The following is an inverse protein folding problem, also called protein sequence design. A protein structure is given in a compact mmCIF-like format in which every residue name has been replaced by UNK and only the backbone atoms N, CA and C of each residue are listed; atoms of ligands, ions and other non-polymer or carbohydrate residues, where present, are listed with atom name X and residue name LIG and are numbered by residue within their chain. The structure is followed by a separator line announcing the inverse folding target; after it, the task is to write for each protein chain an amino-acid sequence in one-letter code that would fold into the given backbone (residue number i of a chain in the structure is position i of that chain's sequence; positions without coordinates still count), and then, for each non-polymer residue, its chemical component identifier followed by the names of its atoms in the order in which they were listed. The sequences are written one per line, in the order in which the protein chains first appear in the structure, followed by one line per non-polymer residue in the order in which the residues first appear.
data_IF_858177450281
#
_entry.id   IF_858177450281
#
_cell.length_a   1.000
_cell.length_b   1.000
_cell.length_c   1.000
_cell.angle_alpha   90.00
_cell.angle_beta   90.00
_cell.angle_gamma   90.00
#
_symmetry.space_group_name_H-M   'P 1'
#
loop_
_entity.id
_entity.type
_entity.pdbx_description
1 polymer ?
#
# COMPACT_ATOMS: atom_id res chain seq x y z
N UNK A 1 -20.81 -9.29 -10.19
CA UNK A 1 -21.64 -8.75 -9.56
C UNK A 1 -20.27 -7.52 -8.74
N UNK A 2 -20.74 -6.65 -9.01
CA UNK A 2 -19.69 -5.43 -8.46
C UNK A 2 -19.89 -5.95 -6.83
N UNK A 3 -21.29 -6.18 -6.22
CA UNK A 3 -20.97 -5.47 -5.42
C UNK A 3 -20.15 -6.72 -4.00
N UNK A 4 -20.10 -7.86 -4.58
CA UNK A 4 -19.46 -8.94 -4.71
C UNK A 4 -17.87 -8.52 -4.44
N UNK A 5 -17.34 -8.05 -5.26
CA UNK A 5 -15.84 -7.50 -5.51
C UNK A 5 -15.66 -6.52 -3.88
N UNK A 6 -16.53 -5.75 -4.51
CA UNK A 6 -16.11 -4.04 -3.50
C UNK A 6 -16.19 -4.92 -1.88
N UNK A 7 -17.13 -5.66 -1.50
CA UNK A 7 -17.05 -6.66 -0.31
C UNK A 7 -16.20 -7.19 0.41
N UNK A 8 -15.58 -7.57 -0.68
CA UNK A 8 -13.85 -8.70 -0.86
C UNK A 8 -12.85 -7.39 -0.59
N UNK A 9 -12.61 -6.63 -1.15
CA UNK A 9 -12.36 -5.57 -1.07
C UNK A 9 -12.07 -5.06 0.19
N UNK A 10 -13.04 -4.57 0.90
CA UNK A 10 -13.99 -3.53 2.25
C UNK A 10 -12.80 -4.77 2.88
N UNK A 11 -13.04 -5.91 3.11
CA UNK A 11 -12.95 -7.35 3.87
C UNK A 11 -11.44 -7.19 4.75
N UNK A 12 -10.85 -7.35 3.18
CA UNK A 12 -9.22 -7.11 2.90
C UNK A 12 -8.43 -5.65 3.65
N UNK A 13 -9.31 -4.70 3.61
CA UNK A 13 -8.98 -3.55 4.01
C UNK A 13 -9.12 -3.39 5.77
N UNK A 14 -10.11 -3.77 5.74
CA UNK A 14 -10.71 -4.09 7.10
C UNK A 14 -10.05 -4.24 8.22
N UNK A 15 -9.25 -6.06 7.72
CA UNK A 15 -8.24 -6.71 8.10
C UNK A 15 -6.81 -5.98 8.41
N UNK A 16 -6.38 -5.41 7.49
CA UNK A 16 -5.51 -4.41 7.38
C UNK A 16 -5.90 -3.26 8.74
N UNK A 17 -6.92 -2.93 8.88
CA UNK A 17 -6.73 -1.45 9.98
C UNK A 17 -7.08 -1.90 11.24
N UNK A 18 -7.50 -3.20 11.03
CA UNK A 18 -7.88 -3.81 12.44
C UNK A 18 -6.20 -4.45 13.33
N UNK A 19 -5.66 -4.44 12.73
CA UNK A 19 -4.17 -4.28 13.31
C UNK A 19 -4.03 -3.58 14.29
N UNK A 20 -3.22 -3.38 15.14
CA UNK A 20 -2.38 -2.17 15.94
C UNK A 20 -1.98 -1.15 15.08
N UNK A 21 -1.78 -0.08 15.83
CA UNK A 21 -0.81 0.82 15.04
C UNK A 21 0.46 0.32 14.77
N UNK A 22 0.60 0.43 16.09
CA UNK A 22 1.95 -0.69 15.75
C UNK A 22 2.10 -1.28 15.08
N UNK A 23 1.74 -2.19 14.50
CA UNK A 23 1.86 -3.40 14.06
C UNK A 23 1.56 -2.91 12.22
N UNK A 24 0.78 -1.80 12.17
CA UNK A 24 0.32 -1.30 10.80
C UNK A 24 2.14 0.08 10.36
N UNK A 25 2.29 0.63 11.27
CA UNK A 25 3.23 1.01 11.38
C UNK A 25 4.93 0.41 10.78
N UNK A 26 4.52 -0.84 11.27
CA UNK A 26 6.04 -1.95 11.00
C UNK A 26 5.44 -2.20 9.92
N UNK A 27 4.36 -2.36 9.04
CA UNK A 27 3.92 -2.71 7.80
C UNK A 27 4.54 -1.86 7.15
N UNK A 28 4.33 -0.34 7.24
CA UNK A 28 4.45 0.57 6.16
C UNK A 28 6.17 1.17 6.12
N UNK A 29 6.95 0.69 7.49
CA UNK A 29 8.40 0.70 7.55
C UNK A 29 8.82 -0.41 6.68
N UNK A 30 8.60 -1.56 6.83
CA UNK A 30 9.28 -2.61 6.22
C UNK A 30 8.86 -2.51 4.84
N UNK A 31 8.16 -1.92 4.31
CA UNK A 31 7.40 -2.41 2.64
C UNK A 31 8.50 -0.87 2.16
N UNK A 32 8.32 0.34 3.03
CA UNK A 32 9.37 1.60 2.24
C UNK A 32 10.00 1.23 2.42
N UNK A 33 10.92 0.66 3.60
CA UNK A 33 12.30 0.16 3.32
C UNK A 33 12.99 -0.51 2.23
N UNK A 34 12.04 -1.68 1.65
CA UNK A 34 12.23 -2.62 0.66
C UNK A 34 12.23 -1.68 -0.46
N UNK A 35 11.64 -0.88 -1.00
CA UNK A 35 11.71 0.31 -1.73
C UNK A 35 12.11 1.06 -2.16
N UNK A 36 12.85 1.61 -0.74
CA UNK A 36 14.13 2.80 -0.48
C UNK A 36 15.77 1.52 -0.96
N UNK A 37 15.37 0.77 -0.65
CA UNK A 37 16.86 -0.19 -1.30
C UNK A 37 16.81 -0.53 -2.23
N UNK A 38 15.68 -1.11 -3.30
CA UNK A 38 16.05 -0.84 -4.45
C UNK A 38 16.18 0.59 -5.26
N UNK A 39 15.78 1.72 -4.42
CA UNK A 39 15.55 2.68 -5.49
C UNK A 39 17.29 3.77 -5.10
N UNK A 40 18.05 2.71 -4.17
CA UNK A 40 19.33 3.14 -3.63
C UNK A 40 18.92 4.97 -2.66
N UNK A 41 18.03 4.58 -2.01
CA UNK A 41 17.54 5.46 -0.67
C UNK A 41 16.80 7.20 -1.65
N UNK A 42 16.74 6.75 -3.06
CA UNK A 42 15.55 7.86 -3.41
C UNK A 42 14.13 7.62 -3.17
N UNK A 43 13.90 9.05 -2.48
CA UNK A 43 12.27 8.41 -1.64
C UNK A 43 11.41 8.60 -3.24
N UNK A 44 11.83 9.51 -3.99
CA UNK A 44 11.01 10.02 -5.01
C UNK A 44 10.51 8.67 -6.18
N UNK A 45 11.83 8.11 -6.47
CA UNK A 45 11.94 6.74 -6.95
C UNK A 45 11.11 5.78 -6.31
N UNK A 46 11.44 5.77 -5.02
CA UNK A 46 11.04 5.01 -3.97
C UNK A 46 9.29 4.73 -4.76
N UNK A 47 8.70 5.89 -4.17
CA UNK A 47 7.16 6.41 -4.32
C UNK A 47 6.68 6.00 -5.73
N UNK A 48 7.34 5.91 -6.71
CA UNK A 48 7.03 5.69 -8.18
C UNK A 48 6.46 4.25 -8.38
N UNK A 49 7.82 3.01 -8.03
CA UNK A 49 7.73 2.58 -7.73
C UNK A 49 6.51 1.55 -7.17
N UNK A 50 6.26 2.19 -5.49
CA UNK A 50 5.41 1.97 -5.13
C UNK A 50 4.00 1.66 -5.80
N UNK A 51 4.08 3.47 -6.76
CA UNK A 51 2.64 3.59 -7.31
C UNK A 51 2.50 2.88 -8.22
N UNK A 52 3.78 2.13 -9.18
CA UNK A 52 3.36 1.07 -9.84
C UNK A 52 3.01 -0.21 -9.85
N UNK A 53 4.00 -0.96 -8.44
CA UNK A 53 3.30 -1.94 -7.52
C UNK A 53 1.79 -2.13 -7.04
N UNK A 54 1.00 -0.72 -7.09
CA UNK A 54 0.14 -0.35 -6.16
C UNK A 54 -0.81 -0.80 -7.58
N UNK A 55 -0.58 -0.75 -8.42
CA UNK A 55 -1.74 -0.86 -9.85
C UNK A 55 -1.68 -2.58 -10.25
N UNK A 56 -0.07 -2.62 -9.93
CA UNK A 56 -0.29 -4.45 -10.18
C UNK A 56 -1.03 -5.02 -9.32
N UNK A 57 -0.86 -4.44 -8.17
CA UNK A 57 -1.34 -5.04 -7.03
C UNK A 57 -3.08 -5.33 -7.02
N UNK A 58 -3.38 -4.33 -7.41
CA UNK A 58 -4.94 -3.95 -7.37
C UNK A 58 -5.34 -5.11 -8.96
N UNK A 59 -4.51 -5.15 -9.95
CA UNK A 59 -4.99 -6.53 -10.84
C UNK A 59 -4.93 -7.85 -10.45
N UNK A 60 -4.05 -7.85 -9.52
CA UNK A 60 -3.64 -9.24 -8.64
C UNK A 60 -4.61 -9.63 -8.02
N UNK A 61 -5.61 -8.66 -7.10
CA UNK A 61 -5.82 -8.67 -5.97
C UNK A 61 -5.77 -8.80 -4.76
N UNK A 62 -4.57 -8.76 -4.61
CA UNK A 62 -3.49 -8.55 -2.97
C UNK A 62 -4.37 -7.25 -2.79
N UNK A 63 -5.01 -7.01 -2.30
CA UNK A 63 -5.69 -5.85 -1.51
C UNK A 63 -5.00 -5.28 -0.31
N UNK A 64 -4.64 -6.46 0.51
CA UNK A 64 -4.04 -6.00 1.90
C UNK A 64 -2.82 -5.57 1.11
N UNK A 65 -1.68 -5.48 0.14
CA UNK A 65 -0.84 -4.99 -0.26
C UNK A 65 -1.02 -3.62 -0.73
N UNK A 66 -2.53 -3.37 -1.21
CA UNK A 66 -2.52 -2.04 -1.94
C UNK A 66 -3.00 -1.29 -1.02
N UNK A 67 -3.88 -1.90 0.13
CA UNK A 67 -4.22 -0.94 1.61
C UNK A 67 -2.87 0.03 1.88
N UNK A 68 -2.11 -1.11 2.26
CA UNK A 68 -0.66 -0.60 3.19
C UNK A 68 0.25 0.31 1.73
N UNK A 69 0.32 0.06 0.69
CA UNK A 69 1.15 1.02 -0.32
C UNK A 69 0.26 2.38 0.02
N UNK A 70 -0.92 2.58 -0.58
CA UNK A 70 -2.24 3.41 -0.39
C UNK A 70 -2.17 4.17 0.77
N UNK A 71 -1.19 3.73 2.08
CA UNK A 71 -1.23 4.50 3.21
C UNK A 71 -0.09 4.87 3.33
N UNK A 72 1.14 4.50 2.69
CA UNK A 72 2.53 5.16 2.81
C UNK A 72 2.27 6.31 1.48
N UNK A 73 1.69 5.63 0.60
CA UNK A 73 2.06 6.91 -0.65
C UNK A 73 0.92 8.33 -0.11
N UNK A 74 -0.32 8.16 0.85
CA UNK A 74 -1.18 9.23 1.71
C UNK A 74 -0.12 9.90 2.31
N UNK A 75 0.21 9.11 3.47
CA UNK A 75 1.63 10.02 4.21
C UNK A 75 2.30 10.95 3.63
N UNK A 76 3.18 10.52 2.12
CA UNK A 76 3.98 11.12 1.66
C UNK A 76 3.40 12.31 0.37
N UNK A 77 1.81 12.01 0.97
CA UNK A 77 0.64 13.49 -0.16
C UNK A 77 1.01 12.91 -2.01
N UNK A 78 1.66 11.82 -2.19
CA UNK A 78 2.00 11.25 -3.63
C UNK A 78 0.98 11.91 -4.08
N UNK A 79 -0.25 11.58 -3.97
CA UNK A 79 -1.06 11.78 -4.68
C UNK A 79 -2.12 12.74 -4.93
N UNK A 80 -1.55 13.92 -3.54
CA UNK A 80 -1.87 15.08 -3.46
C UNK A 80 -1.84 15.97 -4.74
N UNK A 81 -2.43 16.82 -4.91
CA UNK A 81 -2.29 18.31 -6.29
C UNK A 81 -2.04 19.64 -5.39
#
# INVERSE_FOLDING_TARGET
MMTSQMSKQWKIMSLYFSKSKRMQQWCRDVMLEKYLEESENDVSEALALMAFRLELAEQQEAYEECAIIKDILDEFEYFSE
#
